data_IF_150935056357
#
_entry.id   IF_150935056357
#
_cell.length_a   1.000
_cell.length_b   1.000
_cell.length_c   1.000
_cell.angle_alpha   90.00
_cell.angle_beta   90.00
_cell.angle_gamma   90.00
#
_symmetry.space_group_name_H-M   'P 1'
#
loop_
_entity.id
_entity.type
_entity.pdbx_description
1 polymer ?
#
# COMPACT_ATOMS: atom_id res chain seq x y z
N UNK A 1 61.33 -23.46 -40.29
CA UNK A 1 61.63 -22.20 -40.62
C UNK A 1 60.20 -21.55 -41.30
N UNK A 2 59.47 -20.93 -40.50
CA UNK A 2 57.85 -20.25 -41.09
C UNK A 2 56.98 -21.37 -41.11
N UNK A 3 55.70 -21.22 -40.24
CA UNK A 3 54.89 -19.60 -39.50
C UNK A 3 53.32 -20.40 -39.69
N UNK A 4 53.62 -20.11 -37.84
CA UNK A 4 52.25 -19.62 -37.69
C UNK A 4 50.42 -20.49 -37.67
N UNK A 5 49.97 -20.79 -36.37
CA UNK A 5 48.97 -19.56 -35.63
C UNK A 5 47.98 -19.23 -36.58
N UNK A 6 46.85 -20.02 -35.52
CA UNK A 6 45.53 -19.78 -34.66
C UNK A 6 44.12 -20.65 -34.73
N UNK A 7 44.56 -20.81 -33.26
CA UNK A 7 43.60 -21.74 -32.71
C UNK A 7 42.53 -20.27 -31.86
N UNK A 8 41.56 -20.20 -32.54
CA UNK A 8 40.28 -19.32 -32.17
C UNK A 8 39.20 -20.29 -31.62
N UNK A 9 40.20 -20.56 -30.57
CA UNK A 9 38.73 -20.91 -29.21
C UNK A 9 38.05 -19.91 -28.98
N UNK A 10 36.46 -19.56 -29.15
CA UNK A 10 35.50 -18.85 -28.89
C UNK A 10 35.29 -19.38 -27.68
N UNK A 11 35.66 -19.22 -26.31
CA UNK A 11 34.59 -19.47 -25.49
C UNK A 11 33.26 -18.31 -25.41
N UNK A 12 31.91 -18.62 -25.63
CA UNK A 12 31.00 -18.07 -25.51
C UNK A 12 30.59 -18.46 -24.01
N UNK A 13 30.98 -18.02 -22.91
CA UNK A 13 30.22 -17.85 -21.88
C UNK A 13 29.35 -16.98 -21.67
N UNK A 14 28.01 -17.33 -22.06
CA UNK A 14 26.55 -17.06 -21.82
C UNK A 14 26.19 -16.66 -20.53
N UNK A 15 26.76 -15.57 -19.99
CA UNK A 15 26.19 -15.38 -18.47
C UNK A 15 24.99 -14.78 -18.79
N UNK A 16 23.53 -15.81 -18.81
CA UNK A 16 22.32 -15.99 -18.34
C UNK A 16 22.44 -15.09 -17.64
N UNK A 17 22.24 -13.60 -16.79
CA UNK A 17 21.87 -13.21 -15.48
C UNK A 17 20.61 -13.28 -15.71
N UNK A 18 19.90 -14.31 -14.87
CA UNK A 18 18.27 -14.04 -14.94
C UNK A 18 17.95 -12.53 -13.96
N UNK A 19 17.69 -12.09 -14.69
CA UNK A 19 16.91 -10.42 -14.32
C UNK A 19 15.82 -11.25 -13.89
N UNK A 20 16.17 -11.16 -12.20
CA UNK A 20 15.25 -11.82 -11.48
C UNK A 20 14.57 -10.34 -10.78
N UNK A 21 13.41 -9.64 -11.65
CA UNK A 21 12.83 -8.74 -11.62
C UNK A 21 12.47 -8.82 -9.92
N UNK A 22 13.26 -7.76 -9.08
CA UNK A 22 12.83 -7.72 -7.94
C UNK A 22 10.90 -7.59 -7.61
N UNK A 23 10.71 -8.74 -6.78
CA UNK A 23 9.28 -8.80 -6.73
C UNK A 23 8.47 -7.23 -5.95
N UNK A 24 7.31 -7.20 -6.71
CA UNK A 24 7.00 -6.05 -6.51
C UNK A 24 5.50 -6.14 -5.22
N UNK A 25 4.70 -5.26 -4.86
CA UNK A 25 3.82 -5.41 -4.35
C UNK A 25 2.60 -5.94 -5.12
N UNK A 26 2.33 -5.23 -6.30
CA UNK A 26 1.72 -5.71 -7.70
C UNK A 26 2.06 -6.98 -8.10
N UNK A 27 3.17 -7.45 -8.13
CA UNK A 27 3.58 -8.80 -8.60
C UNK A 27 2.96 -9.67 -7.81
N UNK A 28 2.99 -9.58 -6.70
CA UNK A 28 3.34 -10.80 -5.67
C UNK A 28 1.67 -10.83 -5.42
N UNK A 29 0.78 -10.12 -5.16
CA UNK A 29 -0.64 -10.07 -4.70
C UNK A 29 -1.78 -10.08 -6.18
N UNK A 30 -1.38 -9.86 -7.43
CA UNK A 30 -1.97 -10.17 -8.55
C UNK A 30 -3.01 -10.92 -8.57
N UNK A 31 -2.57 -12.00 -7.85
CA UNK A 31 -3.82 -13.24 -7.58
C UNK A 31 -4.17 -13.97 -6.47
N UNK A 32 -4.40 -13.10 -5.75
CA UNK A 32 -4.27 -12.96 -4.54
C UNK A 32 -6.15 -13.24 -4.48
N UNK A 33 -6.75 -13.19 -5.53
CA UNK A 33 -8.60 -13.17 -5.43
C UNK A 33 -8.74 -14.55 -5.36
N UNK A 34 -7.29 -15.87 -5.70
CA UNK A 34 -7.52 -16.92 -6.00
C UNK A 34 -7.96 -18.00 -4.33
N UNK A 35 -7.22 -16.66 -3.04
CA UNK A 35 -7.07 -17.18 -1.86
C UNK A 35 -8.33 -16.96 -1.00
N UNK A 36 -8.89 -17.61 -0.69
CA UNK A 36 -10.29 -17.65 0.42
C UNK A 36 -9.72 -17.16 1.44
N UNK A 37 -8.59 -17.46 2.07
CA UNK A 37 -8.30 -17.21 3.86
C UNK A 37 -6.77 -16.17 3.46
N UNK A 38 -7.39 -14.83 3.53
CA UNK A 38 -7.11 -13.25 3.20
C UNK A 38 -6.05 -13.28 4.14
N UNK A 39 -5.56 -13.71 5.71
CA UNK A 39 -4.66 -13.81 6.36
C UNK A 39 -3.41 -14.52 5.82
N UNK A 40 -3.74 -15.68 5.48
CA UNK A 40 -2.89 -16.29 5.03
C UNK A 40 -2.11 -15.63 3.32
N UNK A 41 -3.00 -15.47 2.72
CA UNK A 41 -2.95 -14.55 0.89
C UNK A 41 -1.53 -13.69 1.91
N UNK A 42 -2.32 -12.72 2.77
CA UNK A 42 -1.43 -11.57 3.29
C UNK A 42 -0.31 -11.95 3.43
N UNK A 43 0.36 -12.91 4.61
CA UNK A 43 1.21 -13.47 4.82
C UNK A 43 2.53 -14.23 4.06
N UNK A 44 1.61 -15.33 3.25
CA UNK A 44 2.09 -15.60 1.55
C UNK A 44 3.46 -14.19 1.03
N UNK A 45 2.16 -13.43 0.65
CA UNK A 45 2.95 -12.36 0.09
C UNK A 45 3.81 -11.55 0.88
N UNK A 46 4.09 -11.08 2.18
CA UNK A 46 4.79 -10.83 2.70
C UNK A 46 6.22 -11.48 3.18
N UNK A 47 6.30 -12.66 2.98
CA UNK A 47 6.60 -13.79 2.56
C UNK A 47 7.52 -13.90 1.72
N UNK A 48 6.89 -13.60 -0.16
CA UNK A 48 7.64 -12.98 -1.12
C UNK A 48 8.53 -11.55 -1.58
N UNK A 49 7.66 -11.17 -0.43
CA UNK A 49 8.17 -9.47 -0.74
C UNK A 49 9.94 -9.77 0.56
N UNK A 50 9.95 -10.99 0.81
CA UNK A 50 11.15 -10.81 2.07
C UNK A 50 11.40 -10.52 2.85
N UNK A 51 9.63 -10.27 3.47
CA UNK A 51 9.82 -9.22 4.91
C UNK A 51 10.04 -10.28 5.95
N UNK A 52 10.62 -9.90 6.96
CA UNK A 52 11.37 -10.56 7.71
C UNK A 52 10.13 -10.54 8.70
N UNK A 53 8.80 -11.69 9.40
CA UNK A 53 7.76 -11.18 9.92
C UNK A 53 7.75 -11.43 11.29
N UNK A 54 9.52 -11.81 11.41
CA UNK A 54 10.09 -12.63 12.99
C UNK A 54 10.64 -11.31 13.64
N UNK A 55 11.08 -9.55 12.82
CA UNK A 55 11.30 -8.78 13.48
C UNK A 55 10.24 -7.94 14.43
N UNK A 56 10.68 -7.55 15.24
CA UNK A 56 9.61 -6.62 16.20
C UNK A 56 10.04 -5.33 15.35
N UNK A 57 8.85 -4.47 14.75
CA UNK A 57 8.75 -3.01 14.17
C UNK A 57 8.88 -2.10 15.69
N UNK A 58 9.70 -1.13 15.51
CA UNK A 58 9.89 -0.38 16.44
C UNK A 58 8.68 0.44 16.90
N UNK A 59 8.27 0.86 17.60
CA UNK A 59 7.05 1.56 18.28
C UNK A 59 6.67 2.96 17.98
N UNK A 60 8.02 3.34 17.62
CA UNK A 60 7.68 4.96 16.46
C UNK A 60 7.10 4.48 15.66
N UNK A 61 7.21 3.33 14.95
CA UNK A 61 6.76 3.02 13.67
C UNK A 61 5.45 2.79 13.79
N UNK A 62 5.26 2.47 14.88
CA UNK A 62 3.88 1.39 15.10
C UNK A 62 3.09 2.11 15.23
N UNK A 63 3.13 3.70 15.70
CA UNK A 63 2.05 4.33 16.29
C UNK A 63 1.89 5.28 15.04
N UNK A 64 3.07 5.35 14.18
CA UNK A 64 2.90 6.17 13.15
C UNK A 64 1.86 5.73 12.26
N UNK A 65 1.79 4.36 11.81
CA UNK A 65 1.13 4.15 11.14
C UNK A 65 0.01 3.54 11.27
N UNK A 66 -0.18 3.37 12.64
CA UNK A 66 -1.94 3.70 13.07
C UNK A 66 -2.38 5.20 13.34
N UNK A 67 -1.77 6.04 13.49
CA UNK A 67 -2.27 7.36 13.06
C UNK A 67 -2.37 7.97 11.90
N UNK A 68 -1.64 7.02 10.62
CA UNK A 68 -1.70 6.98 9.52
C UNK A 68 -3.15 6.44 9.09
N UNK A 69 -3.09 5.70 9.25
CA UNK A 69 -3.97 4.79 8.82
C UNK A 69 -5.62 4.94 9.66
N UNK A 70 -5.43 5.57 10.30
CA UNK A 70 -6.62 6.24 10.96
C UNK A 70 -7.42 7.48 10.43
N UNK A 71 -6.31 8.08 9.34
CA UNK A 71 -6.26 9.47 9.06
C UNK A 71 -6.34 9.00 7.59
N UNK A 72 -6.50 8.14 7.18
CA UNK A 72 -6.87 7.53 5.50
C UNK A 72 -7.99 7.25 5.30
N UNK A 73 -9.10 8.42 5.15
CA UNK A 73 -10.28 8.59 5.17
C UNK A 73 -10.77 7.89 3.27
N UNK A 74 -11.53 7.00 3.09
CA UNK A 74 -11.52 6.06 2.12
C UNK A 74 -12.79 7.01 0.96
N UNK A 75 -12.08 7.95 0.45
CA UNK A 75 -12.67 8.34 -0.56
C UNK A 75 -12.40 8.28 -2.19
N UNK A 76 -10.96 8.13 -2.28
CA UNK A 76 -10.50 7.97 -3.46
C UNK A 76 -10.47 6.48 -4.27
N UNK A 77 -10.96 5.27 -2.75
CA UNK A 77 -11.23 4.14 -3.71
C UNK A 77 -12.97 4.34 -4.12
N UNK A 78 -13.84 5.47 -3.96
CA UNK A 78 -14.67 4.96 -4.74
C UNK A 78 -14.76 6.36 -6.56
N UNK A 79 -13.79 6.72 -6.64
CA UNK A 79 -13.01 7.69 -7.94
C UNK A 79 -12.54 6.59 -9.15
N UNK A 80 -12.80 5.68 -8.81
CA UNK A 80 -12.42 4.52 -10.03
C UNK A 80 -12.61 4.81 -11.54
N UNK A 81 -11.88 4.98 -12.62
CA UNK A 81 -12.20 4.96 -13.77
C UNK A 81 -12.63 6.40 -14.19
N UNK A 82 -11.91 7.09 -13.98
CA UNK A 82 -12.49 8.68 -14.26
C UNK A 82 -13.43 9.73 -13.74
N UNK A 83 -14.00 8.64 -12.34
CA UNK A 83 -15.25 9.54 -11.57
C UNK A 83 -15.04 9.85 -11.03
N UNK A 84 -14.50 10.95 -10.87
CA UNK A 84 -13.66 12.11 -9.83
C UNK A 84 -14.17 12.86 -8.75
N UNK A 85 -15.61 13.27 -9.55
CA UNK A 85 -16.45 14.00 -8.03
C UNK A 85 -17.34 13.30 -7.66
N UNK A 86 -17.39 11.62 -7.47
CA UNK A 86 -17.62 10.27 -6.53
C UNK A 86 -17.65 11.39 -4.88
N UNK A 87 -18.70 11.21 -4.10
CA UNK A 87 -18.32 12.24 -3.04
C UNK A 87 -19.34 10.63 -2.41
N UNK A 88 -18.41 10.06 -0.81
CA UNK A 88 -19.09 9.47 0.05
C UNK A 88 -19.76 9.39 1.38
N UNK A 89 -20.84 9.13 1.71
CA UNK A 89 -21.50 9.46 3.03
C UNK A 89 -21.60 8.35 3.49
N UNK A 90 -21.15 8.16 5.07
CA UNK A 90 -21.24 6.95 5.73
C UNK A 90 -22.10 6.91 7.23
N UNK A 91 -22.63 5.85 7.26
CA UNK A 91 -23.89 6.40 8.79
C UNK A 91 -23.04 5.79 9.50
N UNK A 92 -23.22 5.96 11.45
CA UNK A 92 -22.48 5.41 12.30
C UNK A 92 -22.51 3.73 12.33
N UNK A 93 -24.16 3.41 11.67
CA UNK A 93 -24.13 1.89 11.80
C UNK A 93 -22.96 1.33 10.27
N UNK A 94 -22.07 2.05 9.61
CA UNK A 94 -21.43 1.62 9.02
C UNK A 94 -21.85 1.66 7.06
N UNK A 95 -23.46 2.03 6.97
CA UNK A 95 -23.42 1.77 5.74
C UNK A 95 -23.05 2.55 4.87
N UNK A 96 -22.35 2.65 3.90
CA UNK A 96 -21.90 4.19 2.88
C UNK A 96 -23.43 4.38 1.72
N UNK A 97 -23.54 5.40 1.11
CA UNK A 97 -24.00 5.99 -0.24
C UNK A 97 -23.27 6.52 -1.15
N UNK A 98 -22.42 6.29 -2.08
CA UNK A 98 -21.46 7.16 -3.02
C UNK A 98 -22.64 7.63 -3.58
N UNK A 99 -22.26 9.27 -4.02
CA UNK A 99 -23.60 10.15 -4.98
C UNK A 99 -22.49 10.59 -6.12
N UNK A 100 -22.65 10.71 -7.12
CA UNK A 100 -22.34 11.72 -8.10
C UNK A 100 -22.31 12.72 -8.26
N UNK A 101 -21.46 13.24 -9.22
CA UNK A 101 -21.29 15.03 -9.13
C UNK A 101 -22.66 15.42 -9.36
N UNK A 102 -23.86 14.66 -10.25
CA UNK A 102 -25.28 15.31 -10.19
C UNK A 102 -26.16 14.88 -9.13
N UNK A 103 -25.87 14.25 -7.82
CA UNK A 103 -26.26 13.90 -7.29
C UNK A 103 -27.09 12.42 -7.26
N UNK A 104 -27.04 11.48 -8.35
CA UNK A 104 -27.47 9.98 -8.47
C UNK A 104 -26.26 9.27 -7.30
N UNK A 105 -27.11 8.30 -7.11
CA UNK A 105 -26.65 7.28 -6.21
C UNK A 105 -25.66 6.38 -7.27
N UNK A 106 -24.64 6.16 -6.90
CA UNK A 106 -23.97 5.26 -7.85
C UNK A 106 -23.67 3.82 -7.43
N UNK A 107 -23.82 3.21 -8.45
CA UNK A 107 -24.58 1.98 -8.54
C UNK A 107 -23.68 0.51 -8.74
N UNK A 108 -22.50 1.41 -10.13
CA UNK A 108 -21.64 -0.07 -10.44
C UNK A 108 -20.84 -0.41 -9.48
N UNK A 109 -20.39 -1.74 -9.88
CA UNK A 109 -19.52 -2.50 -8.79
C UNK A 109 -18.77 -2.05 -8.28
N UNK A 110 -17.47 -1.44 -8.91
CA UNK A 110 -16.34 -0.78 -8.45
C UNK A 110 -16.67 0.85 -7.81
N UNK A 111 -17.68 1.75 -7.71
CA UNK A 111 -17.76 2.74 -6.99
C UNK A 111 -18.49 3.05 -6.19
N UNK A 112 -19.81 2.07 -6.02
CA UNK A 112 -21.06 1.66 -5.02
C UNK A 112 -20.27 2.06 -4.06
N UNK A 113 -21.18 2.34 -2.73
CA UNK A 113 -21.09 2.48 -1.28
C UNK A 113 -21.05 1.07 -0.74
N UNK A 114 -19.61 0.73 -0.13
CA UNK A 114 -20.33 -0.56 0.87
C UNK A 114 -20.73 -0.78 1.85
N UNK A 115 -19.89 -1.77 3.02
CA UNK A 115 -20.44 -1.65 4.48
C UNK A 115 -19.10 -1.33 4.97
N UNK A 116 -18.95 -0.79 6.31
CA UNK A 116 -18.07 -0.61 7.39
C UNK A 116 -18.04 -1.83 8.38
N UNK A 117 -17.12 -2.45 7.97
CA UNK A 117 -17.39 -3.63 9.23
C UNK A 117 -15.93 -3.24 10.49
N UNK A 118 -15.52 -2.22 10.17
CA UNK A 118 -14.35 -1.23 10.59
C UNK A 118 -14.68 -0.22 10.88
N UNK A 119 -13.78 0.20 12.23
CA UNK A 119 -14.13 2.01 12.60
C UNK A 119 -12.61 2.40 12.52
N UNK A 120 -12.77 4.14 12.31
CA UNK A 120 -11.84 4.38 12.25
C UNK A 120 -10.84 4.72 13.21
N UNK A 121 -10.91 4.59 14.41
CA UNK A 121 -10.86 4.36 15.85
C UNK A 121 -9.85 3.07 16.22
N UNK A 122 -10.28 2.34 15.04
CA UNK A 122 -9.73 0.69 15.36
C UNK A 122 -8.59 0.51 13.96
N UNK A 123 -7.77 1.35 12.95
CA UNK A 123 -7.43 1.39 11.67
C UNK A 123 -7.12 -0.03 11.09
N UNK A 124 -6.10 -0.76 12.01
CA UNK A 124 -5.61 -2.17 11.70
C UNK A 124 -7.32 -2.79 11.37
N UNK A 125 -7.95 -3.24 12.55
CA UNK A 125 -8.99 -4.06 11.83
C UNK A 125 -9.98 -3.43 10.94
N UNK A 126 -9.67 -1.91 10.68
CA UNK A 126 -10.56 -1.76 9.57
C UNK A 126 -9.84 -2.16 8.20
N UNK A 127 -8.73 -1.84 8.50
CA UNK A 127 -8.16 -2.60 6.62
C UNK A 127 -8.38 -4.07 6.91
N UNK A 128 -7.83 -4.91 8.03
CA UNK A 128 -8.17 -5.75 8.05
C UNK A 128 -9.63 -6.52 7.38
N UNK A 129 -10.82 -6.11 7.72
CA UNK A 129 -11.96 -6.08 7.51
C UNK A 129 -12.91 -5.94 6.17
N UNK A 130 -12.01 -4.57 5.98
CA UNK A 130 -13.03 -3.50 4.78
C UNK A 130 -12.09 -3.20 3.83
N UNK A 131 -10.83 -2.81 3.87
CA UNK A 131 -10.03 -2.90 2.90
C UNK A 131 -8.85 -4.05 1.96
N UNK A 132 -8.73 -4.63 2.86
CA UNK A 132 -7.90 -6.26 2.37
C UNK A 132 -9.08 -6.98 1.86
N UNK A 133 -9.77 -7.21 2.30
CA UNK A 133 -11.14 -7.89 1.35
C UNK A 133 -11.21 -7.14 -0.06
N UNK A 134 -11.26 -6.09 0.29
CA UNK A 134 -11.84 -5.03 -0.60
C UNK A 134 -10.54 -5.24 -1.93
N UNK A 135 -9.24 -5.40 -1.84
CA UNK A 135 -8.50 -5.42 -2.41
C UNK A 135 -7.92 -6.44 -2.81
N UNK A 136 -8.40 -7.48 -2.23
CA UNK A 136 -8.13 -9.18 -3.04
C UNK A 136 -9.49 -9.37 -3.93
N UNK A 137 -10.57 -9.02 -3.36
CA UNK A 137 -11.92 -9.51 -4.07
C UNK A 137 -12.68 -8.47 -4.87
N UNK A 138 -12.29 -7.05 -4.69
CA UNK A 138 -13.28 -6.30 -4.80
C UNK A 138 -14.60 -6.19 -4.22
N UNK A 139 -15.72 -5.26 -5.17
CA UNK A 139 -16.86 -4.64 -4.14
C UNK A 139 -17.85 -5.63 -4.21
N UNK A 140 -17.95 -6.52 -5.38
CA UNK A 140 -18.63 -7.08 -5.32
C UNK A 140 -17.85 -8.43 -6.59
N UNK A 141 -18.40 -9.68 -6.37
CA UNK A 141 -18.10 -11.11 -7.08
C UNK A 141 -17.75 -10.96 -8.44
N UNK A 142 -18.93 -9.39 -9.02
CA UNK A 142 -18.70 -8.98 -10.63
C UNK A 142 -17.96 -7.60 -10.56
N UNK A 143 -17.20 -7.36 -9.68
CA UNK A 143 -16.17 -6.10 -9.77
C UNK A 143 -15.42 -6.24 -10.71
N UNK A 144 -15.31 -5.88 -12.02
CA UNK A 144 -13.92 -6.00 -12.81
C UNK A 144 -12.67 -5.29 -12.69
N UNK A 145 -12.97 -4.67 -11.65
CA UNK A 145 -11.12 -4.29 -11.52
C UNK A 145 -9.93 -5.10 -10.81
N UNK A 146 -8.85 -4.86 -11.22
CA UNK A 146 -8.41 -5.69 -10.51
C UNK A 146 -7.29 -5.41 -9.38
N UNK A 147 -6.52 -6.12 -8.16
CA UNK A 147 -5.82 -5.74 -7.85
C UNK A 147 -5.03 -4.33 -7.47
N UNK A 148 -4.63 -4.11 -8.46
CA UNK A 148 -3.70 -2.94 -8.98
C UNK A 148 -3.93 -1.70 -9.28
N UNK A 149 -5.52 -1.91 -9.82
CA UNK A 149 -6.19 -0.71 -10.52
C UNK A 149 -7.04 -0.34 -8.51
N UNK A 150 -7.23 -1.35 -7.85
CA UNK A 150 -7.87 -0.95 -6.23
C UNK A 150 -6.98 -0.26 -5.71
N UNK A 151 -5.47 -1.06 -5.54
CA UNK A 151 -4.75 -0.22 -4.93
C UNK A 151 -3.92 0.75 -5.08
N UNK A 152 -4.11 1.45 -6.45
CA UNK A 152 -3.55 2.65 -7.11
C UNK A 152 -4.45 3.21 -6.07
N UNK A 153 -5.76 3.40 -6.31
CA UNK A 153 -6.34 4.83 -5.75
C UNK A 153 -6.45 4.47 -3.93
N UNK A 154 -6.50 2.90 -3.26
CA UNK A 154 -6.02 2.96 -1.82
C UNK A 154 -4.52 3.63 -1.44
N UNK A 155 -3.49 3.63 -2.42
CA UNK A 155 -2.82 4.59 -2.57
C UNK A 155 -2.79 5.66 -2.28
N UNK A 156 -3.70 6.52 -3.29
CA UNK A 156 -4.10 7.83 -3.07
C UNK A 156 -4.98 8.15 -1.91
N UNK A 157 -6.11 7.10 -1.25
CA UNK A 157 -6.28 7.65 0.24
C UNK A 157 -5.08 7.32 1.21
N UNK A 158 -4.54 6.53 1.24
CA UNK A 158 -3.26 6.69 2.23
C UNK A 158 -2.47 7.32 2.19
N UNK A 159 -2.22 8.35 1.14
CA UNK A 159 -1.16 9.70 1.03
C UNK A 159 -1.79 10.92 1.69
N UNK A 160 -3.31 10.90 1.93
CA UNK A 160 -4.11 11.84 2.88
C UNK A 160 -3.57 11.39 4.03
N UNK A 161 -3.58 10.36 4.37
CA UNK A 161 -2.94 9.95 5.99
C UNK A 161 -1.64 10.12 6.87
N UNK A 162 -0.78 10.02 5.41
CA UNK A 162 0.62 10.02 5.54
C UNK A 162 0.71 11.76 5.80
N UNK A 163 0.14 12.79 4.83
CA UNK A 163 0.19 13.81 4.48
C UNK A 163 -0.27 14.52 6.24
N UNK A 164 -1.21 14.04 6.59
CA UNK A 164 -1.62 14.48 7.77
C UNK A 164 -0.36 13.99 9.26
N UNK A 165 -0.50 13.04 8.87
CA UNK A 165 1.13 12.63 10.08
C UNK A 165 2.57 13.91 9.72
N UNK A 166 2.66 13.89 8.56
CA UNK A 166 3.84 15.17 8.17
C UNK A 166 3.68 16.23 9.43
N UNK A 167 2.02 17.00 8.71
CA UNK A 167 1.85 17.95 9.20
C UNK A 167 1.97 17.70 10.39
N UNK A 168 1.68 17.20 11.58
CA UNK A 168 1.38 16.65 12.91
C UNK A 168 1.98 17.68 13.34
N UNK A 169 1.70 18.06 14.71
CA UNK A 169 2.17 19.76 15.50
C UNK A 169 3.53 18.55 16.24
N UNK A 170 2.95 17.94 16.57
CA UNK A 170 3.85 17.09 18.22
C UNK A 170 2.96 15.82 17.77
N UNK A 171 4.34 14.33 17.54
CA UNK A 171 4.67 13.72 17.04
C UNK A 171 4.57 13.20 18.61
N UNK A 172 4.68 13.03 19.60
CA UNK A 172 4.69 12.87 21.19
C UNK A 172 3.40 11.98 21.64
N UNK A 173 2.56 12.85 20.71
CA UNK A 173 1.05 12.69 21.57
C UNK A 173 0.30 11.39 20.72
N UNK A 174 1.38 10.84 19.45
CA UNK A 174 0.32 9.71 19.14
C UNK A 174 0.35 8.46 20.38
N UNK A 175 -0.53 7.97 19.92
CA UNK A 175 -1.27 6.45 21.07
C UNK A 175 0.84 5.55 20.57
N UNK A 176 0.84 5.33 21.37
CA UNK A 176 1.88 4.43 21.95
C UNK A 176 1.62 2.66 21.79
N UNK A 177 1.64 2.37 20.36
CA UNK A 177 1.15 0.77 20.52
C UNK A 177 2.42 -0.51 20.66
N UNK A 178 1.90 -1.38 21.29
CA UNK A 178 3.54 -2.30 21.51
C UNK A 178 3.23 -3.50 21.18
N UNK A 179 4.28 -3.59 19.71
CA UNK A 179 3.89 -4.95 19.46
C UNK A 179 4.03 -6.09 19.75
N UNK A 180 4.43 -6.09 20.96
CA UNK A 180 4.87 -7.82 21.68
C UNK A 180 3.09 -8.21 22.54
N UNK A 181 2.12 -7.04 22.26
CA UNK A 181 0.69 -7.44 22.74
C UNK A 181 -0.61 -7.16 21.41
N UNK A 182 -0.14 -7.36 20.31
CA UNK A 182 -0.51 -7.00 19.19
C UNK A 182 -0.92 -8.87 18.79
N UNK A 183 -1.98 -9.11 18.23
CA UNK A 183 -2.34 -10.63 17.46
C UNK A 183 -1.49 -10.48 16.53
N UNK A 184 -1.32 -11.88 16.38
CA UNK A 184 -0.52 -12.24 15.00
C UNK A 184 -0.81 -11.19 13.34
N UNK A 185 -2.23 -11.33 13.74
CA UNK A 185 -3.14 -11.60 11.90
C UNK A 185 -2.72 -9.24 11.90
N UNK A 186 -2.84 -8.55 12.95
CA UNK A 186 -2.09 -7.43 12.96
C UNK A 186 -0.53 -6.97 13.31
N UNK A 187 -0.09 -7.62 13.41
CA UNK A 187 1.52 -8.19 13.09
C UNK A 187 1.56 -7.88 11.61
N UNK A 188 0.86 -9.10 10.98
CA UNK A 188 1.29 -8.78 9.54
C UNK A 188 0.61 -7.51 8.63
N UNK A 189 -0.52 -6.79 9.26
CA UNK A 189 -0.73 -5.59 8.46
C UNK A 189 -0.01 -4.49 8.88
N UNK A 190 0.86 -4.57 10.23
CA UNK A 190 1.99 -3.81 10.65
C UNK A 190 3.30 -3.59 9.85
N UNK A 191 3.35 -5.11 9.86
CA UNK A 191 4.79 -5.22 8.48
C UNK A 191 4.27 -5.26 7.14
N UNK A 192 3.05 -4.83 6.74
CA UNK A 192 2.96 -4.46 5.48
C UNK A 192 2.57 -3.37 5.05
N UNK A 193 2.30 -2.48 5.91
CA UNK A 193 2.87 -1.03 6.34
C UNK A 193 3.78 -0.61 6.40
N UNK A 194 4.53 -1.12 7.36
CA UNK A 194 6.19 -0.39 7.63
C UNK A 194 6.88 -1.33 6.18
N UNK A 195 6.85 -2.48 5.78
CA UNK A 195 7.38 -2.19 4.25
C UNK A 195 6.94 -0.93 3.30
N UNK A 196 5.79 -0.71 3.21
CA UNK A 196 5.29 -0.21 2.23
C UNK A 196 5.62 1.61 2.25
N UNK A 197 5.83 2.07 3.46
CA UNK A 197 5.81 3.58 3.93
C UNK A 197 6.96 3.66 4.61
N UNK A 198 7.96 2.67 5.48
CA UNK A 198 9.00 3.06 5.85
C UNK A 198 10.34 1.70 5.17
N UNK A 199 9.90 1.89 4.20
CA UNK A 199 10.62 0.88 3.23
C UNK A 199 12.58 1.55 3.46
N UNK A 200 13.31 0.45 4.25
CA UNK A 200 14.91 0.81 4.19
C UNK A 200 15.65 1.49 3.21
N UNK A 201 15.15 1.21 1.60
CA UNK A 201 15.83 1.29 0.58
C UNK A 201 15.35 2.98 0.56
N UNK A 202 14.65 3.52 0.82
CA UNK A 202 13.40 4.88 0.37
C UNK A 202 15.01 6.15 0.89
N UNK A 203 15.38 6.97 0.23
CA UNK A 203 15.94 8.47 0.37
C UNK A 203 15.04 9.07 1.22
N UNK A 204 14.20 9.53 0.45
CA UNK A 204 13.00 10.56 0.73
C UNK A 204 12.16 9.34 1.92
N UNK A 205 12.26 9.49 3.11
CA UNK A 205 11.91 8.83 3.95
C UNK A 205 11.54 10.18 5.15
N UNK A 206 10.69 9.36 6.17
CA UNK A 206 9.49 9.85 6.97
C UNK A 206 10.42 10.72 8.49
N UNK A 207 11.78 10.53 8.02
CA UNK A 207 12.61 11.40 9.41
C UNK A 207 12.38 12.70 9.07
N UNK A 208 12.54 13.10 10.85
CA UNK A 208 12.17 14.32 10.44
C UNK A 208 13.51 15.45 10.12
N UNK A 209 14.42 15.69 9.39
CA UNK A 209 14.78 15.95 8.94
C UNK A 209 14.53 16.12 7.38
N UNK A 210 13.95 14.95 7.17
CA UNK A 210 13.35 14.73 5.39
C UNK A 210 11.65 15.80 5.86
N UNK A 211 11.10 15.72 7.06
CA UNK A 211 9.72 15.87 6.63
C UNK A 211 9.83 17.59 7.02
N UNK A 212 11.17 17.87 7.65
CA UNK A 212 10.79 19.79 7.52
C UNK A 212 11.29 19.84 5.82
N UNK A 213 12.02 19.18 5.48
CA UNK A 213 11.63 19.20 3.66
C UNK A 213 10.60 19.53 2.79
N UNK A 214 9.79 18.34 2.89
CA UNK A 214 8.40 18.04 2.67
C UNK A 214 7.74 19.69 2.88
N UNK A 215 7.70 20.03 4.12
CA UNK A 215 6.81 21.00 4.29
C UNK A 215 7.10 22.21 3.97
N UNK A 216 8.01 22.52 2.86
CA UNK A 216 8.86 23.82 2.42
C UNK A 216 8.50 23.60 1.17
N UNK A 217 8.31 22.70 0.43
CA UNK A 217 8.19 22.29 -1.26
C UNK A 217 7.47 21.10 -1.04
N UNK A 218 6.57 21.23 -1.98
CA UNK A 218 5.36 20.04 -2.47
C UNK A 218 6.81 19.17 -3.71
N UNK A 219 7.54 19.71 -4.34
CA UNK A 219 8.27 18.40 -5.01
C UNK A 219 9.31 17.68 -4.45
N UNK A 220 9.69 17.72 -3.10
CA UNK A 220 10.06 17.22 -2.25
C UNK A 220 9.44 15.90 -1.20
N UNK A 221 8.07 16.35 -1.38
CA UNK A 221 7.08 15.61 -0.62
C UNK A 221 6.64 14.28 -2.36
N UNK A 222 6.59 15.06 -3.35
CA UNK A 222 6.60 14.03 -4.88
C UNK A 222 7.30 13.08 -4.71
N UNK A 223 8.78 13.25 -4.24
CA UNK A 223 9.91 12.59 -4.24
C UNK A 223 9.72 11.11 -3.24
N UNK A 224 8.82 11.81 -2.16
CA UNK A 224 8.63 10.34 -1.34
C UNK A 224 7.63 9.72 -1.79
N UNK A 225 6.22 10.10 -2.34
CA UNK A 225 5.61 9.81 -2.89
C UNK A 225 5.72 8.62 -4.10
N UNK A 226 6.47 9.34 -4.83
CA UNK A 226 7.06 8.33 -6.11
C UNK A 226 7.76 7.22 -5.76
N UNK A 227 8.67 7.17 -4.76
CA UNK A 227 9.13 6.06 -4.08
C UNK A 227 8.05 5.27 -3.96
N UNK A 228 7.18 5.61 -2.88
CA UNK A 228 6.38 4.52 -2.38
C UNK A 228 5.06 3.88 -3.69
N UNK A 229 4.72 4.67 -5.08
CA UNK A 229 4.69 3.98 -6.13
C UNK A 229 4.94 3.07 -6.92
N UNK A 230 6.52 3.27 -6.93
CA UNK A 230 7.65 2.21 -7.43
C UNK A 230 7.72 0.95 -6.80
N UNK A 231 7.99 1.12 -5.21
CA UNK A 231 8.21 0.20 -4.76
C UNK A 231 6.93 -0.96 -4.73
N UNK A 232 5.57 0.17 -5.03
CA UNK A 232 4.05 -0.99 -5.03
C UNK A 232 4.20 -1.47 -6.53
N UNK A 233 5.09 -0.98 -7.41
CA UNK A 233 4.84 -1.50 -9.02
C UNK A 233 4.53 -0.53 -9.66
N UNK A 234 3.99 0.37 -9.15
CA UNK A 234 3.92 1.21 -10.10
C UNK A 234 4.64 2.11 -10.79
N UNK A 235 5.07 2.56 -12.15
CA UNK A 235 6.14 3.42 -13.11
C UNK A 235 5.54 4.75 -13.08
N UNK A 236 5.82 5.73 -12.61
CA UNK A 236 6.11 6.76 -12.77
C UNK A 236 6.42 7.13 -14.21
N UNK A 237 5.13 7.66 -15.08
CA UNK A 237 5.40 7.86 -16.33
C UNK A 237 6.20 9.45 -16.66
#
# INVERSE_FOLDING_TARGET
MKKRFFLLSIVFSLVITSMQSEETILSVFENSYKEENIEICLKNGLNKLNINLDSEIPTERLSAINFILKNTYENNIHKMRGEEDNKVYTKDTGEEAVFDKDGNLVTNDWNKGSYNYGTYDKPIQKFELDIWPWLVWGNTRTDPTSFAERFYYYLTDLDIGIQKYIFLKKKSDLEKINYSELKESDKLVYHFFNYLIFNENYTFDLSEKNIKNYKKSADNYWNFLSQLFSLSGFRNE
#
